data_IF_454260035926
#
_entry.id   IF_454260035926
#
_cell.length_a   1.000
_cell.length_b   1.000
_cell.length_c   1.000
_cell.angle_alpha   90.00
_cell.angle_beta   90.00
_cell.angle_gamma   90.00
#
_symmetry.space_group_name_H-M   'P 1'
#
loop_
_entity.id
_entity.type
_entity.pdbx_description
1 polymer ?
#
# COMPACT_ATOMS: atom_id res chain seq x y z
N UNK A 1 -3.79 21.03 -20.21
CA UNK A 1 -3.18 19.35 -19.63
C UNK A 1 -4.32 18.65 -19.68
N UNK A 2 -5.03 17.92 -19.87
CA UNK A 2 -6.65 17.21 -19.38
C UNK A 2 -5.57 16.16 -18.15
N UNK A 3 -6.42 16.15 -17.13
CA UNK A 3 -5.82 15.70 -15.95
C UNK A 3 -6.69 14.21 -16.22
N UNK A 4 -5.23 13.17 -16.01
CA UNK A 4 -5.60 11.96 -16.19
C UNK A 4 -6.29 11.52 -14.99
N UNK A 5 -7.17 10.97 -15.32
CA UNK A 5 -8.21 10.57 -14.05
C UNK A 5 -7.90 9.69 -13.33
N UNK A 6 -6.49 8.93 -13.70
CA UNK A 6 -5.58 7.85 -12.97
C UNK A 6 -4.55 8.44 -12.10
N UNK A 7 -4.90 8.04 -10.95
CA UNK A 7 -4.00 8.29 -9.68
C UNK A 7 -2.63 8.00 -10.07
N UNK A 8 -2.20 6.47 -10.67
CA UNK A 8 -1.13 5.80 -10.88
C UNK A 8 -1.24 4.96 -12.52
N UNK A 9 -0.21 5.35 -13.51
CA UNK A 9 0.32 4.79 -15.04
C UNK A 9 1.38 3.74 -14.79
N UNK A 10 1.03 2.80 -15.37
CA UNK A 10 2.44 2.03 -15.83
C UNK A 10 2.20 1.52 -17.34
N UNK A 11 2.90 2.34 -18.09
CA UNK A 11 3.53 2.00 -19.51
C UNK A 11 4.28 0.83 -20.15
N UNK A 12 3.99 0.27 -20.91
CA UNK A 12 5.45 -0.48 -21.42
C UNK A 12 6.26 -1.35 -20.36
N UNK A 13 5.82 -1.30 -19.09
CA UNK A 13 6.78 -1.83 -18.04
C UNK A 13 7.68 -3.21 -18.29
N UNK A 14 8.87 -3.26 -18.51
CA UNK A 14 9.74 -4.13 -18.30
C UNK A 14 10.73 -3.97 -17.21
N UNK A 15 11.03 -5.49 -16.30
CA UNK A 15 12.07 -5.54 -15.48
C UNK A 15 12.84 -6.58 -14.73
N UNK A 16 13.69 -6.72 -14.70
CA UNK A 16 14.47 -7.75 -14.27
C UNK A 16 15.43 -7.65 -13.30
N UNK A 17 15.97 -8.39 -12.62
CA UNK A 17 17.07 -8.51 -11.76
C UNK A 17 18.17 -8.43 -12.43
N UNK A 18 18.15 -9.78 -12.58
CA UNK A 18 19.14 -10.41 -13.85
C UNK A 18 18.44 -10.23 -15.16
N UNK A 19 19.56 -9.91 -16.15
CA UNK A 19 19.04 -10.11 -17.35
C UNK A 19 18.40 -11.27 -17.98
N UNK A 20 18.82 -12.63 -17.58
CA UNK A 20 18.44 -13.69 -18.11
C UNK A 20 17.21 -14.01 -17.67
N UNK A 21 16.42 -13.32 -16.63
CA UNK A 21 15.46 -14.02 -16.34
C UNK A 21 14.45 -13.18 -16.03
N UNK A 22 13.64 -12.24 -16.77
CA UNK A 22 12.60 -11.45 -16.93
C UNK A 22 11.53 -11.60 -15.80
N UNK A 23 11.21 -10.72 -14.88
CA UNK A 23 10.15 -10.53 -14.00
C UNK A 23 8.45 -9.96 -14.25
N UNK A 24 8.75 -8.93 -14.93
CA UNK A 24 7.75 -7.86 -15.49
C UNK A 24 8.22 -7.90 -17.00
N UNK A 25 7.15 -8.66 -17.96
CA UNK A 25 7.22 -8.32 -19.29
C UNK A 25 6.19 -6.89 -19.95
N UNK A 26 6.18 -5.87 -20.45
CA UNK A 26 5.26 -4.93 -21.30
C UNK A 26 3.67 -4.73 -20.44
N UNK A 27 4.03 -4.80 -19.26
CA UNK A 27 2.91 -4.78 -18.36
C UNK A 27 2.33 -3.06 -18.34
N UNK A 28 1.14 -2.97 -18.46
CA UNK A 28 0.34 -1.61 -18.91
C UNK A 28 -0.57 -1.70 -17.98
N UNK A 29 -1.04 -0.38 -16.95
CA UNK A 29 -1.86 -0.65 -15.93
C UNK A 29 -2.18 0.94 -15.78
N UNK A 30 -3.66 0.94 -15.62
CA UNK A 30 -4.18 2.54 -15.08
C UNK A 30 -4.94 2.18 -13.79
N UNK A 31 -4.94 3.03 -13.03
CA UNK A 31 -5.21 2.94 -11.92
C UNK A 31 -5.92 4.35 -11.28
N UNK A 32 -7.47 4.38 -11.25
CA UNK A 32 -8.31 5.70 -11.48
C UNK A 32 -8.17 5.84 -9.64
N UNK A 33 -7.79 7.57 -9.57
CA UNK A 33 -8.01 8.12 -7.99
C UNK A 33 -9.24 7.48 -7.52
N UNK A 34 -9.13 7.27 -6.03
CA UNK A 34 -10.08 6.97 -5.08
C UNK A 34 -11.01 5.26 -5.32
N UNK A 35 -10.31 4.81 -6.30
CA UNK A 35 -10.34 3.25 -6.41
C UNK A 35 -9.40 2.17 -5.58
N UNK A 36 -10.08 1.35 -5.55
CA UNK A 36 -9.77 -0.19 -4.74
C UNK A 36 -9.30 -0.99 -5.81
N UNK A 37 -7.79 -1.02 -6.48
CA UNK A 37 -7.49 -1.85 -7.41
C UNK A 37 -6.78 -3.05 -7.19
N UNK A 38 -7.34 -4.16 -7.48
CA UNK A 38 -6.32 -5.63 -6.83
C UNK A 38 -5.57 -5.56 -7.95
N UNK A 39 -4.18 -6.46 -7.39
CA UNK A 39 -3.40 -6.85 -8.37
C UNK A 39 -3.15 -8.83 -8.00
N UNK A 40 -3.63 -9.60 -8.54
CA UNK A 40 -3.91 -10.72 -8.29
C UNK A 40 -2.76 -11.85 -9.09
N UNK A 41 -2.76 -12.86 -8.87
CA UNK A 41 -1.66 -14.10 -9.39
C UNK A 41 -0.69 -14.69 -8.08
N UNK A 42 -0.29 -15.86 -8.84
CA UNK A 42 0.47 -16.86 -8.01
C UNK A 42 1.35 -16.07 -7.29
N UNK A 43 2.12 -17.10 -6.03
CA UNK A 43 3.26 -15.90 -5.49
C UNK A 43 4.24 -16.27 -6.56
N UNK A 44 5.59 -15.24 -6.43
CA UNK A 44 6.19 -15.23 -7.31
C UNK A 44 6.22 -14.61 -8.27
N UNK A 45 4.89 -13.86 -9.25
CA UNK A 45 4.97 -13.22 -10.03
C UNK A 45 4.61 -11.81 -10.56
N UNK A 46 5.75 -11.27 -9.61
CA UNK A 46 6.34 -10.52 -9.65
C UNK A 46 5.56 -8.75 -9.17
N UNK A 47 4.19 -9.45 -8.24
CA UNK A 47 3.53 -8.43 -7.83
C UNK A 47 4.10 -7.42 -6.61
N UNK A 48 4.82 -7.76 -6.18
CA UNK A 48 5.53 -6.84 -5.27
C UNK A 48 6.82 -6.46 -6.06
N UNK A 49 7.21 -6.74 -7.04
CA UNK A 49 7.92 -5.91 -7.33
C UNK A 49 7.50 -4.43 -8.40
N UNK A 50 6.38 -5.01 -8.82
CA UNK A 50 5.36 -3.79 -9.23
C UNK A 50 4.91 -2.57 -7.98
N UNK A 51 4.72 -3.35 -6.83
CA UNK A 51 4.59 -1.98 -5.76
C UNK A 51 6.37 -1.31 -5.47
N UNK A 52 6.82 -1.84 -5.17
CA UNK A 52 8.54 -1.37 -5.26
C UNK A 52 8.53 -0.41 -6.42
N UNK A 53 8.43 -0.74 -7.71
CA UNK A 53 8.34 0.59 -8.90
C UNK A 53 7.58 1.47 -8.46
N UNK A 54 6.33 1.26 -8.47
CA UNK A 54 5.39 2.18 -8.07
C UNK A 54 5.70 3.46 -6.86
N UNK A 55 6.61 2.42 -5.87
CA UNK A 55 7.54 3.36 -4.72
C UNK A 55 8.45 3.89 -5.01
N UNK A 56 8.91 3.61 -6.03
CA UNK A 56 10.13 4.25 -6.90
C UNK A 56 11.64 3.60 -5.90
N UNK A 57 11.25 2.63 -5.00
CA UNK A 57 12.46 1.72 -4.64
C UNK A 57 13.09 1.01 -5.70
N UNK A 58 12.56 0.36 -6.58
CA UNK A 58 12.95 0.01 -7.96
C UNK A 58 13.04 1.22 -9.25
N UNK A 59 13.66 0.98 -10.33
CA UNK A 59 13.50 1.68 -11.31
C UNK A 59 13.23 1.00 -12.58
N UNK A 60 11.69 0.92 -13.38
CA UNK A 60 11.95 0.23 -14.85
C UNK A 60 13.35 0.00 -15.39
N UNK A 61 13.38 -1.12 -16.16
CA UNK A 61 14.65 -1.11 -16.38
C UNK A 61 13.87 -0.82 -18.78
N UNK A 62 12.87 -0.91 -19.33
CA UNK A 62 11.66 -0.10 -19.37
C UNK A 62 10.40 0.17 -19.89
N UNK A 63 10.01 0.93 -20.16
CA UNK A 63 8.83 1.31 -19.87
C UNK A 63 8.79 2.79 -18.66
N UNK A 64 7.04 3.32 -17.74
CA UNK A 64 7.55 4.10 -17.04
C UNK A 64 6.57 3.82 -16.31
N UNK A 65 6.38 4.34 -15.09
CA UNK A 65 5.91 4.52 -14.05
C UNK A 65 5.81 6.03 -13.67
N UNK A 66 4.50 5.85 -13.69
CA UNK A 66 3.71 7.35 -13.44
C UNK A 66 2.98 7.67 -11.77
N UNK A 67 3.52 8.12 -11.00
CA UNK A 67 2.42 8.82 -10.12
C UNK A 67 1.89 10.29 -9.72
N UNK A 68 0.34 10.16 -9.93
CA UNK A 68 0.35 11.58 -9.72
C UNK A 68 0.72 12.43 -10.65
N UNK A 69 1.24 11.69 -12.51
CA UNK A 69 1.33 12.41 -13.52
C UNK A 69 2.93 12.80 -13.29
N UNK A 70 3.52 12.43 -12.57
CA UNK A 70 5.17 12.43 -12.25
C UNK A 70 5.60 11.22 -12.41
N UNK A 71 7.14 11.06 -13.57
CA UNK A 71 7.54 9.72 -13.85
C UNK A 71 8.72 9.30 -12.68
N UNK A 72 8.41 8.78 -12.03
CA UNK A 72 9.00 7.82 -10.73
C UNK A 72 10.26 7.86 -10.80
N UNK A 73 10.99 7.31 -11.67
CA UNK A 73 12.44 7.16 -11.91
C UNK A 73 13.01 8.16 -12.00
N UNK A 74 12.61 9.24 -12.58
CA UNK A 74 13.23 10.72 -13.38
C UNK A 74 13.17 11.42 -11.68
N UNK A 75 12.35 11.25 -10.86
CA UNK A 75 12.73 12.32 -9.77
C UNK A 75 13.45 12.57 -8.93
N UNK A 76 14.44 13.40 -8.90
CA UNK A 76 15.50 13.34 -7.48
C UNK A 76 15.44 12.93 -6.27
N UNK A 77 16.21 12.66 -5.46
CA UNK A 77 16.16 12.53 -3.98
C UNK A 77 14.85 13.34 -3.22
N UNK A 78 14.89 13.80 -3.54
CA UNK A 78 14.00 14.94 -2.49
C UNK A 78 12.83 15.20 -3.20
N UNK A 79 12.12 14.75 -4.88
CA UNK A 79 11.04 14.74 -5.50
C UNK A 79 10.55 13.54 -4.65
N UNK A 80 11.32 12.39 -4.78
CA UNK A 80 11.16 10.62 -4.60
C UNK A 80 10.53 10.82 -3.06
N UNK A 81 11.28 11.11 -2.30
CA UNK A 81 10.71 11.96 -0.59
C UNK A 81 9.59 12.68 -0.48
N UNK A 82 9.46 13.80 -1.28
CA UNK A 82 8.16 14.13 -0.89
C UNK A 82 6.77 13.36 -1.90
N UNK A 83 7.56 12.19 -2.80
CA UNK A 83 6.29 11.82 -3.46
C UNK A 83 6.13 10.84 -2.12
N UNK A 84 6.79 9.89 -1.63
CA UNK A 84 6.97 8.81 -0.88
C UNK A 84 6.25 9.17 0.44
N UNK A 85 6.44 10.80 1.04
CA UNK A 85 5.54 11.10 2.26
C UNK A 85 3.76 11.33 1.72
N UNK A 86 3.46 10.90 0.42
CA UNK A 86 1.93 10.93 0.45
C UNK A 86 1.51 9.55 0.06
N UNK A 87 2.43 8.31 0.17
CA UNK A 87 2.05 7.41 -0.10
C UNK A 87 2.14 6.37 1.75
N UNK A 88 0.87 5.45 1.51
CA UNK A 88 1.19 4.55 2.78
C UNK A 88 1.29 3.17 1.85
N UNK A 89 2.05 2.51 3.16
CA UNK A 89 2.69 1.40 2.71
C UNK A 89 2.30 0.78 3.88
N UNK A 90 1.62 -0.72 3.57
CA UNK A 90 1.80 -1.99 4.19
C UNK A 90 2.50 -3.02 4.35
N UNK A 91 2.95 -3.24 4.53
CA UNK A 91 3.91 -4.76 4.28
C UNK A 91 3.82 -5.75 4.98
N UNK A 92 3.81 -6.95 4.21
CA UNK A 92 2.95 -8.92 4.46
C UNK A 92 3.15 -8.98 5.94
N UNK A 93 4.19 -8.81 6.73
CA UNK A 93 3.99 -9.08 7.90
C UNK A 93 3.83 -7.68 9.02
N UNK A 94 3.44 -6.70 8.18
CA UNK A 94 2.90 -5.32 9.66
C UNK A 94 4.88 -4.48 9.86
N UNK A 95 5.70 -5.07 9.60
CA UNK A 95 6.94 -4.62 9.97
C UNK A 95 6.76 -3.55 11.27
N UNK A 96 6.22 -3.80 12.13
CA UNK A 96 6.38 -2.97 13.26
C UNK A 96 7.49 -2.78 13.86
N UNK A 97 8.12 -1.80 14.12
CA UNK A 97 9.07 -1.78 15.25
C UNK A 97 9.01 -2.14 16.37
N UNK A 98 9.34 -3.22 16.86
CA UNK A 98 9.11 -4.38 17.59
C UNK A 98 9.45 -3.97 19.06
N UNK A 99 10.33 -2.53 19.28
CA UNK A 99 10.97 -1.99 20.32
C UNK A 99 10.15 -0.86 20.59
N UNK A 100 9.07 -0.43 19.98
CA UNK A 100 8.15 0.77 20.17
C UNK A 100 7.06 0.32 20.55
N UNK A 101 5.97 1.07 20.92
CA UNK A 101 4.54 1.05 21.51
C UNK A 101 3.79 0.77 20.32
N UNK A 102 2.82 1.03 20.42
CA UNK A 102 1.15 0.92 19.06
C UNK A 102 1.32 2.12 18.99
N UNK A 103 1.21 3.02 20.03
CA UNK A 103 1.42 4.49 19.69
C UNK A 103 2.29 5.35 18.86
N UNK A 104 3.84 4.43 19.48
CA UNK A 104 4.93 5.32 18.52
C UNK A 104 5.21 4.55 17.48
N UNK A 105 4.73 3.66 17.04
CA UNK A 105 4.80 2.86 15.66
C UNK A 105 4.26 3.98 14.71
N UNK A 106 2.66 4.49 14.86
CA UNK A 106 1.82 5.36 14.44
C UNK A 106 2.57 6.69 14.36
N UNK A 107 3.01 7.29 15.70
CA UNK A 107 3.25 8.45 15.62
C UNK A 107 4.79 8.82 14.87
N UNK A 108 5.21 7.54 14.52
CA UNK A 108 6.90 7.46 13.75
C UNK A 108 6.87 8.76 12.78
N UNK A 109 6.04 8.30 11.73
CA UNK A 109 5.45 9.23 10.29
C UNK A 109 5.07 10.29 10.26
N UNK A 110 4.33 10.91 11.61
CA UNK A 110 4.58 12.17 11.66
C UNK A 110 5.71 13.03 12.44
N UNK A 111 6.39 12.36 13.34
CA UNK A 111 7.68 13.21 13.87
C UNK A 111 8.75 12.72 13.10
N UNK A 112 8.92 12.08 11.86
CA UNK A 112 9.44 12.06 11.01
C UNK A 112 9.47 13.03 9.91
N UNK A 113 8.30 13.52 9.68
CA UNK A 113 7.52 14.04 8.08
C UNK A 113 6.93 14.98 8.77
N UNK A 114 6.94 15.85 9.70
CA UNK A 114 5.75 16.78 10.30
C UNK A 114 6.42 17.73 11.37
N UNK A 115 6.13 19.37 11.70
CA UNK A 115 6.54 19.85 12.82
C UNK A 115 5.38 19.81 13.68
N UNK A 116 4.30 19.57 13.60
CA UNK A 116 3.69 18.66 14.63
C UNK A 116 3.69 18.99 15.43
N UNK A 117 3.47 19.75 16.85
CA UNK A 117 3.56 19.59 18.40
C UNK A 117 2.79 18.22 18.81
N UNK A 118 3.60 18.06 19.43
CA UNK A 118 3.38 16.45 20.63
C UNK A 118 1.72 16.32 20.72
N UNK A 119 1.04 16.99 21.22
CA UNK A 119 -0.36 17.23 21.51
C UNK A 119 -1.23 16.93 20.24
N UNK A 120 -0.89 17.35 19.34
CA UNK A 120 -1.31 17.19 17.85
C UNK A 120 -1.28 15.54 17.57
N UNK A 121 0.18 15.44 17.45
CA UNK A 121 0.45 13.82 17.11
C UNK A 121 -0.42 13.08 18.00
N UNK A 122 -0.40 13.07 19.21
CA UNK A 122 -0.90 12.68 20.15
C UNK A 122 -2.77 12.25 19.54
N UNK A 123 -3.50 13.60 19.27
CA UNK A 123 -4.93 13.19 18.96
C UNK A 123 -4.82 12.53 17.66
N UNK A 124 -4.22 12.88 17.03
CA UNK A 124 -4.17 12.18 15.66
C UNK A 124 -3.76 11.13 15.59
N UNK A 125 -2.63 10.52 16.34
CA UNK A 125 -2.55 8.72 16.61
C UNK A 125 -3.53 8.44 17.01
N UNK A 126 -4.56 8.59 18.51
CA UNK A 126 -5.55 8.33 18.60
C UNK A 126 -6.82 8.21 17.98
N UNK A 127 -7.03 9.22 17.06
CA UNK A 127 -7.95 8.89 15.79
C UNK A 127 -7.46 7.85 15.07
N UNK A 128 -6.28 7.99 14.07
CA UNK A 128 -5.73 6.67 13.18
C UNK A 128 -6.01 5.48 13.79
N UNK A 129 -5.46 4.93 15.57
CA UNK A 129 -5.79 4.02 16.33
C UNK A 129 -6.90 3.58 16.36
N UNK A 130 -8.06 4.65 16.54
CA UNK A 130 -9.48 4.42 16.65
C UNK A 130 -10.33 4.13 15.28
N UNK A 131 -9.68 4.51 14.17
CA UNK A 131 -10.47 3.91 12.78
C UNK A 131 -10.50 2.38 13.02
N UNK A 132 -8.84 1.82 13.29
CA UNK A 132 -8.70 0.52 13.26
C UNK A 132 -9.14 -0.19 14.15
N UNK A 133 -9.92 0.63 15.28
CA UNK A 133 -10.52 0.01 16.01
C UNK A 133 -9.35 -0.62 17.55
N UNK A 134 -8.66 0.30 17.69
CA UNK A 134 -7.35 0.17 18.64
C UNK A 134 -6.40 1.05 19.45
N UNK A 135 -8.09 1.86 19.55
CA UNK A 135 -7.77 2.97 20.18
C UNK A 135 -6.98 2.67 21.79
N UNK A 136 -7.76 1.89 22.69
CA UNK A 136 -7.53 1.12 23.70
C UNK A 136 -5.73 0.36 23.61
N UNK A 137 -5.63 -0.25 22.85
CA UNK A 137 -4.36 -0.58 23.00
C UNK A 137 -3.07 -0.23 22.32
N UNK A 138 -3.25 1.48 22.72
CA UNK A 138 -2.29 1.99 22.27
C UNK A 138 -0.38 2.04 23.39
N UNK A 139 -0.62 1.84 24.33
CA UNK A 139 0.21 1.42 25.23
C UNK A 139 0.75 0.15 25.04
N UNK A 140 0.25 -0.57 24.20
CA UNK A 140 0.84 -2.24 24.21
C UNK A 140 2.28 -2.09 23.53
N UNK A 141 2.90 -3.08 23.17
CA UNK A 141 4.25 -3.69 22.71
C UNK A 141 3.29 -4.54 21.58
N UNK A 142 4.39 -4.41 20.39
CA UNK A 142 4.00 -5.23 18.90
C UNK A 142 3.79 -6.52 19.50
N UNK A 143 4.86 -7.64 20.28
CA UNK A 143 4.77 -8.69 21.30
C UNK A 143 3.60 -9.22 22.04
N UNK A 144 2.72 -8.26 22.16
CA UNK A 144 1.30 -8.56 22.93
C UNK A 144 0.29 -8.58 22.31
N UNK A 145 0.51 -7.96 21.14
CA UNK A 145 -0.49 -8.08 19.82
C UNK A 145 -0.77 -9.57 19.35
N UNK A 146 -2.63 -9.75 18.98
CA UNK A 146 -2.29 -10.83 18.13
C UNK A 146 -2.43 -10.45 16.52
N UNK A 147 -1.97 -11.60 15.82
CA UNK A 147 -1.51 -11.43 14.49
C UNK A 147 -2.77 -10.07 13.50
N UNK A 148 -3.87 -10.40 13.65
CA UNK A 148 -4.82 -9.56 13.40
C UNK A 148 -5.08 -7.87 14.24
N UNK A 149 -4.41 -7.66 15.25
CA UNK A 149 -4.26 -6.34 15.86
C UNK A 149 -2.70 -5.54 15.22
N UNK A 150 -1.72 -6.99 15.22
CA UNK A 150 -0.84 -6.27 14.41
C UNK A 150 -1.16 -5.39 13.28
N UNK A 151 -1.74 -6.53 12.15
CA UNK A 151 -1.83 -5.94 11.28
C UNK A 151 -2.72 -4.81 10.96
N UNK A 152 -3.53 -4.30 11.99
CA UNK A 152 -4.39 -3.08 11.85
C UNK A 152 -3.26 -2.04 12.86
N UNK A 153 -2.46 -2.01 13.55
CA UNK A 153 -1.74 -0.81 13.73
C UNK A 153 -0.87 -0.58 12.77
N UNK A 154 -0.45 -1.54 11.95
CA UNK A 154 0.61 -1.65 10.34
C UNK A 154 -0.53 -0.73 9.51
N UNK A 155 -2.06 -0.73 9.68
CA UNK A 155 -2.78 -0.08 9.17
C UNK A 155 -2.99 1.21 9.28
N UNK A 156 -2.97 1.27 10.34
CA UNK A 156 -3.00 2.93 11.03
C UNK A 156 -1.62 3.44 10.99
N UNK A 157 -0.94 2.94 11.05
CA UNK A 157 0.93 3.28 10.46
C UNK A 157 0.60 3.76 8.94
N UNK A 158 0.16 2.97 8.38
CA UNK A 158 0.21 3.75 7.04
C UNK A 158 -0.34 4.56 6.70
N UNK A 159 -1.40 4.83 7.17
CA UNK A 159 -2.76 5.98 7.19
C UNK A 159 -2.50 6.90 7.96
N UNK A 160 -0.98 7.49 8.34
CA UNK A 160 -1.02 7.95 9.72
C UNK A 160 -0.71 9.84 8.79
N UNK A 161 -0.50 9.79 7.37
CA UNK A 161 -0.18 11.19 6.47
C UNK A 161 -1.36 11.31 6.01
N UNK A 162 -2.12 10.82 5.80
CA UNK A 162 -3.49 10.39 4.88
C UNK A 162 -3.22 10.73 3.59
N UNK A 163 -2.48 9.19 3.04
CA UNK A 163 -1.39 9.10 1.69
C UNK A 163 -2.77 9.58 0.41
N UNK A 164 -2.77 9.58 -0.40
CA UNK A 164 -3.40 10.13 -1.48
C UNK A 164 -3.14 8.57 -2.42
N UNK A 165 -1.99 7.71 -2.13
CA UNK A 165 -2.21 6.03 -2.20
C UNK A 165 -1.81 5.54 -1.76
N UNK A 166 -2.40 4.42 -1.26
CA UNK A 166 -2.13 3.26 0.10
C UNK A 166 -1.46 1.83 -0.99
N UNK A 167 -0.68 1.45 -0.58
CA UNK A 167 -0.88 -0.18 -1.00
C UNK A 167 -0.33 -1.24 0.08
N UNK A 168 -0.96 -2.15 -0.56
CA UNK A 168 -0.87 -3.39 0.58
C UNK A 168 -0.34 -4.39 0.20
N UNK A 169 0.76 -4.92 0.57
CA UNK A 169 1.33 -6.24 0.30
C UNK A 169 0.82 -7.18 0.54
N UNK A 170 0.35 -8.26 0.41
CA UNK A 170 -0.45 -9.89 0.95
C UNK A 170 -1.17 -9.22 2.39
N UNK A 171 -1.99 -8.35 2.25
CA UNK A 171 -2.87 -7.97 3.58
C UNK A 171 -3.60 -8.83 4.31
N UNK A 172 -3.70 -9.68 3.92
CA UNK A 172 -4.28 -11.21 4.23
C UNK A 172 -3.74 -12.35 4.70
N UNK A 173 -2.38 -12.47 4.61
CA UNK A 173 -1.39 -13.42 4.66
C UNK A 173 -1.56 -14.22 6.18
N UNK A 174 -1.39 -15.36 6.66
CA UNK A 174 -1.38 -15.80 7.82
C UNK A 174 -2.72 -15.25 8.53
N UNK A 175 -3.63 -14.54 8.51
CA UNK A 175 -5.06 -14.57 9.10
C UNK A 175 -6.02 -15.88 9.18
N UNK A 176 -6.63 -15.95 10.27
CA UNK A 176 -7.74 -16.27 10.17
C UNK A 176 -8.57 -16.21 9.37
N UNK A 177 -9.67 -16.61 9.21
CA UNK A 177 -11.02 -16.15 8.44
C UNK A 177 -11.96 -14.76 8.68
N UNK A 178 -11.75 -14.68 9.91
CA UNK A 178 -12.27 -13.88 10.92
C UNK A 178 -11.62 -12.60 10.58
N UNK A 179 -10.75 -12.80 11.14
CA UNK A 179 -9.67 -11.86 10.89
C UNK A 179 -9.67 -11.00 9.68
N UNK A 180 -9.24 -11.59 8.25
CA UNK A 180 -9.19 -11.75 6.86
C UNK A 180 -10.60 -10.41 6.31
N UNK A 181 -12.00 -11.14 6.76
CA UNK A 181 -12.89 -10.40 6.45
C UNK A 181 -13.02 -8.74 6.93
N UNK A 182 -12.26 -8.63 8.29
CA UNK A 182 -12.39 -7.45 9.35
C UNK A 182 -10.97 -6.44 8.47
N UNK A 183 -10.26 -7.26 8.22
CA UNK A 183 -9.28 -6.40 7.38
C UNK A 183 -9.53 -6.00 5.62
N UNK A 184 -10.48 -6.52 5.11
CA UNK A 184 -10.74 -6.79 3.71
C UNK A 184 -12.10 -5.29 4.34
N UNK A 185 -12.86 -5.56 4.95
CA UNK A 185 -13.80 -4.23 5.63
C UNK A 185 -13.11 -2.95 6.04
N UNK A 186 -12.21 -3.26 6.88
CA UNK A 186 -11.57 -2.17 6.69
C UNK A 186 -10.84 -1.21 5.68
N UNK A 187 -9.99 -1.99 4.59
CA UNK A 187 -9.40 -1.45 3.66
C UNK A 187 -9.88 -0.35 3.26
N UNK A 188 -11.00 -0.98 2.37
CA UNK A 188 -12.52 -0.22 1.98
C UNK A 188 -13.14 0.76 2.28
N UNK A 189 -13.65 0.69 3.67
CA UNK A 189 -13.93 1.46 4.77
C UNK A 189 -12.76 2.99 4.80
N UNK A 190 -11.65 2.55 5.09
CA UNK A 190 -10.49 3.44 5.12
C UNK A 190 -10.47 4.53 3.38
N UNK A 191 -10.51 3.69 2.75
CA UNK A 191 -10.53 4.14 1.26
C UNK A 191 -11.29 5.00 1.21
N UNK A 192 -12.74 4.62 1.42
CA UNK A 192 -14.03 5.59 1.23
C UNK A 192 -13.84 6.70 2.30
N UNK A 193 -13.41 6.80 3.22
CA UNK A 193 -13.06 7.71 4.38
C UNK A 193 -12.10 8.50 3.82
N UNK A 194 -10.99 8.40 3.52
CA UNK A 194 -9.59 9.16 2.77
C UNK A 194 -9.86 9.72 1.41
N UNK A 195 -10.67 9.03 0.77
CA UNK A 195 -10.91 9.09 -0.71
C UNK A 195 -9.63 8.66 -1.33
N UNK A 196 -8.63 7.96 -0.56
CA UNK A 196 -7.50 8.09 -1.23
C UNK A 196 -7.32 6.14 -2.03
N UNK A 197 -6.37 6.38 -2.82
CA UNK A 197 -6.41 5.33 -3.86
C UNK A 197 -6.05 4.35 -3.59
N UNK A 198 -6.20 2.95 -3.67
CA UNK A 198 -5.99 1.90 -3.05
C UNK A 198 -5.04 0.44 -3.91
N UNK A 199 -3.44 0.06 -3.71
CA UNK A 199 -3.88 -0.99 -4.43
C UNK A 199 -3.29 -1.95 -4.01
N UNK A 200 -4.00 -3.08 -3.69
CA UNK A 200 -3.75 -4.42 -2.87
C UNK A 200 -3.52 -5.86 -3.96
N UNK A 201 -2.20 -6.15 -3.35
CA UNK A 201 -1.81 -7.33 -3.61
C UNK A 201 -2.04 -8.54 -3.03
N UNK A 202 -2.26 -9.30 -3.72
CA UNK A 202 -2.37 -10.96 -3.08
C UNK A 202 -2.73 -12.04 -3.79
N UNK A 203 -2.68 -13.13 -3.41
CA UNK A 203 -3.19 -14.12 -4.12
C UNK A 203 -4.38 -14.69 -3.65
N UNK A 204 -4.71 -14.23 -2.65
CA UNK A 204 -6.21 -14.21 -2.06
C UNK A 204 -7.44 -13.77 -3.13
N UNK A 205 -8.11 -14.29 -3.95
CA UNK A 205 -9.19 -14.03 -4.57
C UNK A 205 -10.17 -13.66 -4.24
N UNK A 206 -10.69 -14.82 -3.84
CA UNK A 206 -12.18 -14.49 -2.87
C UNK A 206 -12.59 -13.23 -1.99
N UNK A 207 -11.49 -12.80 -1.16
CA UNK A 207 -12.13 -11.65 -0.34
C UNK A 207 -11.44 -10.49 -0.99
N UNK A 208 -10.55 -10.62 -2.29
CA UNK A 208 -9.96 -9.03 -2.78
C UNK A 208 -11.31 -8.80 -3.69
N UNK A 209 -12.11 -9.74 -4.28
CA UNK A 209 -12.97 -9.62 -5.23
C UNK A 209 -14.44 -8.94 -4.48
N UNK A 210 -14.83 -9.01 -3.42
CA UNK A 210 -15.73 -8.38 -2.19
C UNK A 210 -15.34 -6.95 -2.16
N UNK A 211 -14.02 -6.23 -2.37
CA UNK A 211 -14.29 -4.92 -1.81
C UNK A 211 -12.75 -4.51 -3.02
N UNK A 212 -12.39 -4.73 -4.21
CA UNK A 212 -12.06 -3.89 -5.10
C UNK A 212 -13.44 -3.28 -6.63
N UNK A 213 -12.52 -2.46 -6.78
CA UNK A 213 -13.26 -1.75 -7.79
C UNK A 213 -12.98 -2.41 -9.62
N UNK A 214 -11.60 -2.81 -9.40
CA UNK A 214 -11.13 -2.99 -10.79
C UNK A 214 -9.71 -4.48 -10.36
N UNK A 215 -9.36 -5.19 -11.26
CA UNK A 215 -8.89 -6.32 -11.16
C UNK A 215 -7.82 -6.35 -12.12
N UNK A 216 -6.66 -6.52 -11.74
CA UNK A 216 -5.37 -7.34 -12.96
C UNK A 216 -5.02 -8.53 -12.31
N UNK A 217 -5.00 -9.49 -12.84
CA UNK A 217 -4.62 -10.94 -12.88
C UNK A 217 -2.84 -11.01 -13.79
N UNK A 218 -1.90 -11.11 -12.56
CA UNK A 218 -0.50 -11.35 -13.10
C UNK A 218 -0.18 -13.17 -12.88
N UNK A 219 0.48 -13.24 -14.24
CA UNK A 219 0.84 -14.73 -14.46
C UNK A 219 2.33 -14.55 -15.31
N UNK A 220 3.29 -15.08 -14.91
CA UNK A 220 4.44 -15.28 -15.17
C UNK A 220 5.02 -14.02 -16.09
N UNK A 221 4.94 -12.51 -15.04
CA UNK A 221 5.52 -11.51 -15.80
C UNK A 221 4.32 -10.64 -16.39
N UNK A 222 3.12 -11.32 -16.75
CA UNK A 222 2.25 -10.66 -18.06
C UNK A 222 0.79 -10.53 -17.16
N UNK A 223 -0.13 -9.65 -17.44
CA UNK A 223 -1.35 -9.34 -16.99
C UNK A 223 -2.14 -10.48 -18.10
N UNK A 224 -2.64 -11.11 -17.76
CA UNK A 224 -3.01 -12.19 -18.30
C UNK A 224 -4.59 -11.80 -18.85
N UNK A 225 -5.80 -11.56 -17.34
CA UNK A 225 -6.84 -10.94 -17.30
C UNK A 225 -7.06 -9.70 -16.51
N UNK A 226 -7.80 -8.77 -16.99
CA UNK A 226 -8.21 -7.62 -16.09
C UNK A 226 -9.46 -7.39 -16.15
N UNK A 227 -10.62 -6.78 -15.38
CA UNK A 227 -11.78 -6.39 -15.32
C UNK A 227 -12.57 -5.76 -13.81
N UNK A 228 -13.67 -5.25 -13.94
CA UNK A 228 -14.33 -4.35 -12.85
C UNK A 228 -15.02 -5.86 -12.68
#
# INVERSE_FOLDING_TARGET
MAHSDNLVEISGLNFWYDKTRPILSGIDMAIPRGKVVSIMGISGSGKTTILRLIGGALKPRQGQVKVAGKVMHELDRDGLYRMRRRMGMLFQFGALFTDLSVFDNVAFQMREHTDLPEAMIRDMVLMKLHSVGLRGAHRLLPSELSGGMARRVALARAIALDPMLIMYDEPFAGLDPISLGVIGNLIRRLNDALGATSIVVTHDVQESLRMVDYVYYLSDGLIVAKGA
#
